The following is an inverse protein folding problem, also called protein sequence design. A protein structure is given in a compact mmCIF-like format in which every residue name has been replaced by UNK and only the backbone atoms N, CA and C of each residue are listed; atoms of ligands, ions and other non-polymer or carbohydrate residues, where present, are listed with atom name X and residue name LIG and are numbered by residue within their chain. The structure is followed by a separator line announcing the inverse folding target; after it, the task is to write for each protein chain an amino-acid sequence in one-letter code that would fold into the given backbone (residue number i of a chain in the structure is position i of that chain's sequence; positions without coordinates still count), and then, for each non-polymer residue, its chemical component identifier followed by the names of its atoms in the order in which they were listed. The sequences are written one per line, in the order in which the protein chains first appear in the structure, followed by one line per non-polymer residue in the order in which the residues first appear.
data_IF_519938520748
#
_entry.id   IF_519938520748
#
_cell.length_a   1.000
_cell.length_b   1.000
_cell.length_c   1.000
_cell.angle_alpha   90.00
_cell.angle_beta   90.00
_cell.angle_gamma   90.00
#
_symmetry.space_group_name_H-M   'P 1'
#
loop_
_entity.id
_entity.type
_entity.pdbx_description
1 polymer ?
#
# COMPACT_ATOMS: atom_id res chain seq x y z
N UNK A 1 -19.93 -21.18 -50.53
CA UNK A 1 -19.29 -19.93 -50.22
C UNK A 1 -18.39 -20.26 -49.46
N UNK A 2 -16.94 -20.37 -49.11
CA UNK A 2 -16.19 -21.20 -47.60
C UNK A 2 -15.42 -19.63 -47.40
N UNK A 3 -15.31 -18.63 -48.32
CA UNK A 3 -13.77 -17.94 -48.48
C UNK A 3 -14.56 -16.85 -46.86
N UNK A 4 -15.50 -16.39 -46.92
CA UNK A 4 -16.44 -15.41 -45.98
C UNK A 4 -16.27 -15.86 -44.51
N UNK A 5 -16.23 -17.31 -44.17
CA UNK A 5 -16.43 -17.68 -42.78
C UNK A 5 -15.05 -17.41 -42.35
N UNK A 6 -14.05 -18.11 -43.02
CA UNK A 6 -12.78 -18.11 -42.61
C UNK A 6 -12.09 -16.21 -42.50
N UNK A 7 -12.82 -15.29 -43.19
CA UNK A 7 -12.63 -14.12 -42.24
C UNK A 7 -12.73 -13.78 -41.33
N UNK A 8 -13.81 -14.22 -40.69
CA UNK A 8 -14.88 -14.33 -39.93
C UNK A 8 -14.26 -14.48 -38.35
N UNK A 9 -13.64 -15.89 -38.45
CA UNK A 9 -12.65 -16.46 -37.62
C UNK A 9 -11.58 -15.90 -37.44
N UNK A 10 -11.06 -15.21 -38.67
CA UNK A 10 -9.60 -14.43 -38.54
C UNK A 10 -9.31 -13.46 -37.84
N UNK A 11 -10.74 -12.34 -37.74
CA UNK A 11 -11.30 -11.03 -37.20
C UNK A 11 -11.52 -11.21 -35.97
N UNK A 12 -11.75 -11.96 -35.02
CA UNK A 12 -11.77 -11.50 -33.63
C UNK A 12 -10.49 -11.72 -33.21
N UNK A 13 -9.36 -10.21 -33.52
CA UNK A 13 -8.20 -9.99 -32.88
C UNK A 13 -9.46 -10.36 -31.23
N UNK A 14 -8.07 -11.13 -30.37
CA UNK A 14 -8.22 -11.37 -28.92
C UNK A 14 -8.20 -10.07 -28.49
N UNK A 15 -9.70 -9.47 -27.70
CA UNK A 15 -8.93 -8.51 -27.03
C UNK A 15 -8.05 -8.82 -26.21
N UNK A 16 -7.17 -7.68 -25.72
CA UNK A 16 -5.77 -7.93 -24.99
C UNK A 16 -6.47 -8.79 -23.57
N UNK A 17 -5.77 -9.89 -23.41
CA UNK A 17 -6.43 -11.01 -22.79
C UNK A 17 -6.68 -10.56 -21.37
N UNK A 18 -7.84 -9.91 -20.99
CA UNK A 18 -7.97 -8.78 -19.55
C UNK A 18 -8.35 -9.83 -18.33
N UNK A 19 -8.30 -11.28 -18.52
CA UNK A 19 -8.61 -12.45 -17.88
C UNK A 19 -7.06 -12.16 -17.50
N UNK A 20 -6.37 -12.36 -18.40
CA UNK A 20 -4.70 -13.04 -18.22
C UNK A 20 -4.73 -11.36 -16.81
N UNK A 21 -4.97 -10.47 -17.59
CA UNK A 21 -4.15 -8.88 -16.91
C UNK A 21 -4.74 -9.35 -15.53
N UNK A 22 -6.45 -9.50 -15.46
CA UNK A 22 -6.62 -9.80 -13.69
C UNK A 22 -6.15 -10.18 -13.50
N UNK A 23 -5.61 -11.77 -13.45
CA UNK A 23 -4.86 -12.42 -12.79
C UNK A 23 -3.59 -12.46 -12.79
N UNK A 24 -2.79 -11.67 -13.01
CA UNK A 24 -1.74 -11.05 -12.79
C UNK A 24 -1.80 -9.94 -11.57
N UNK A 25 -2.52 -9.28 -11.83
CA UNK A 25 -2.62 -8.42 -10.86
C UNK A 25 -3.74 -8.72 -9.57
N UNK A 26 -4.52 -10.00 -9.52
CA UNK A 26 -4.53 -10.81 -8.26
C UNK A 26 -3.54 -11.48 -7.73
N UNK A 27 -2.95 -12.30 -8.48
CA UNK A 27 -1.52 -13.12 -7.77
C UNK A 27 -0.81 -11.61 -6.97
N UNK A 28 -0.20 -10.99 -8.00
CA UNK A 28 0.58 -9.72 -6.94
C UNK A 28 -0.36 -9.31 -5.80
N UNK A 29 -1.38 -9.00 -5.92
CA UNK A 29 -2.00 -8.39 -4.71
C UNK A 29 -1.88 -9.89 -3.55
N UNK A 30 -2.26 -10.74 -3.68
CA UNK A 30 -1.98 -12.06 -2.90
C UNK A 30 -0.88 -12.40 -2.35
N UNK A 31 0.47 -11.97 -3.07
CA UNK A 31 1.95 -11.99 -2.90
C UNK A 31 1.97 -11.19 -1.91
N UNK A 32 1.71 -10.09 -2.24
CA UNK A 32 2.15 -8.64 -1.19
C UNK A 32 1.15 -8.72 -0.16
N UNK A 33 0.33 -9.27 0.05
CA UNK A 33 -0.55 -9.49 1.06
C UNK A 33 0.49 -10.45 2.28
N UNK A 34 0.49 -11.95 1.69
CA UNK A 34 1.12 -13.01 2.47
C UNK A 34 2.59 -12.23 2.82
N UNK A 35 3.02 -11.66 1.77
CA UNK A 35 4.68 -10.88 2.30
C UNK A 35 4.61 -9.77 3.50
N UNK A 36 3.30 -9.23 3.75
CA UNK A 36 2.99 -8.04 4.72
C UNK A 36 2.73 -9.19 5.90
N UNK A 37 2.32 -10.66 6.08
CA UNK A 37 1.66 -11.43 6.57
C UNK A 37 3.45 -11.74 7.30
N UNK A 38 4.05 -12.50 6.71
CA UNK A 38 5.13 -12.55 6.60
C UNK A 38 6.28 -11.84 7.68
N UNK A 39 5.97 -10.32 6.95
CA UNK A 39 6.95 -9.65 7.91
C UNK A 39 6.58 -8.98 8.79
N UNK A 40 5.03 -8.64 9.15
CA UNK A 40 4.46 -8.03 10.28
C UNK A 40 3.27 -8.67 10.27
N UNK A 41 3.47 -9.82 10.70
CA UNK A 41 1.71 -10.81 11.20
C UNK A 41 1.37 -9.91 12.07
N UNK A 42 1.60 -9.19 12.78
CA UNK A 42 0.59 -8.52 13.90
C UNK A 42 0.34 -6.62 13.27
N UNK A 43 0.73 -5.97 12.27
CA UNK A 43 0.67 -5.18 11.94
C UNK A 43 -0.37 -4.58 11.16
N UNK A 44 -1.42 -3.39 11.24
CA UNK A 44 -3.09 -3.36 10.43
C UNK A 44 -2.59 -1.85 10.64
N UNK A 45 -2.78 -1.52 9.32
CA UNK A 45 -3.06 -0.11 9.01
C UNK A 45 -4.33 0.39 9.00
N UNK A 46 -4.15 1.30 9.89
CA UNK A 46 -5.99 2.05 10.50
C UNK A 46 -6.13 2.87 9.44
N UNK A 47 -5.36 4.14 8.89
CA UNK A 47 -5.23 4.97 8.20
C UNK A 47 -4.12 6.11 8.37
N UNK A 48 -4.17 7.16 7.37
CA UNK A 48 -3.80 8.31 7.46
C UNK A 48 -4.59 9.47 7.72
N UNK A 49 -4.39 10.46 8.71
CA UNK A 49 -4.32 11.67 9.18
C UNK A 49 -5.36 12.27 8.22
N UNK A 50 -6.34 12.77 8.08
CA UNK A 50 -7.16 13.25 7.40
C UNK A 50 -6.90 14.73 7.06
N UNK A 51 -6.50 15.65 7.51
CA UNK A 51 -6.83 17.20 8.12
C UNK A 51 -5.00 17.79 7.49
N UNK A 52 -4.04 16.94 7.88
CA UNK A 52 -2.68 17.47 7.35
C UNK A 52 -2.26 16.38 6.75
N UNK A 53 -2.55 14.84 6.48
CA UNK A 53 -1.70 14.23 5.73
C UNK A 53 -0.22 13.63 6.35
N UNK A 54 -0.08 14.24 7.47
CA UNK A 54 1.07 13.84 8.29
C UNK A 54 1.53 12.84 9.18
N UNK A 55 0.36 12.44 9.73
CA UNK A 55 0.51 10.48 10.13
C UNK A 55 -0.10 10.08 10.21
N UNK A 56 0.38 8.07 9.99
CA UNK A 56 -0.09 6.91 9.62
C UNK A 56 -0.12 6.33 11.36
N UNK A 57 -1.68 6.09 11.12
CA UNK A 57 -1.99 5.21 11.80
C UNK A 57 -1.97 3.73 11.92
N UNK A 58 -1.12 2.82 12.66
CA UNK A 58 -1.06 1.48 12.81
C UNK A 58 -1.09 0.68 14.15
N UNK A 59 -2.18 -0.08 13.91
CA UNK A 59 -2.49 -0.92 15.37
C UNK A 59 -1.94 -2.24 15.26
N UNK A 60 -0.92 -2.35 16.62
CA UNK A 60 -0.12 -3.38 16.48
C UNK A 60 -0.87 -4.66 17.54
N UNK A 61 -1.36 -5.58 16.92
CA UNK A 61 -1.71 -6.34 17.87
C UNK A 61 -0.97 -7.07 18.92
N UNK A 62 0.23 -7.22 18.83
CA UNK A 62 1.25 -7.81 19.46
C UNK A 62 1.20 -7.09 21.43
N UNK A 63 1.27 -5.80 21.02
CA UNK A 63 0.88 -4.91 22.51
C UNK A 63 -0.66 -4.48 22.68
N UNK A 64 -1.55 -4.40 21.63
CA UNK A 64 -2.59 -4.27 21.80
C UNK A 64 -2.55 -2.32 21.33
N UNK A 65 -2.03 -2.04 21.12
CA UNK A 65 -1.55 -0.36 20.98
C UNK A 65 -1.88 0.03 19.29
N UNK A 66 -2.30 1.60 19.79
CA UNK A 66 -1.62 1.94 17.52
C UNK A 66 -0.97 3.27 18.27
N UNK A 67 0.06 2.70 17.14
CA UNK A 67 1.35 3.45 17.08
C UNK A 67 0.87 4.84 15.78
N UNK A 68 1.23 5.67 16.46
CA UNK A 68 1.72 7.30 15.26
C UNK A 68 2.80 7.27 14.67
N UNK A 69 2.73 7.13 13.45
CA UNK A 69 4.27 7.42 12.70
C UNK A 69 3.86 8.46 11.73
N UNK A 70 4.78 9.72 11.91
CA UNK A 70 4.50 10.87 11.71
C UNK A 70 5.95 11.47 10.83
N UNK A 71 5.61 12.36 9.73
CA UNK A 71 6.92 12.58 8.95
C UNK A 71 7.46 13.61 10.35
N UNK A 72 8.67 13.75 10.39
CA UNK A 72 9.51 14.78 11.13
C UNK A 72 10.87 14.75 10.22
N UNK A 73 11.43 16.22 10.26
CA UNK A 73 12.51 16.53 9.58
C UNK A 73 12.78 15.45 7.84
N UNK A 74 11.93 15.10 7.56
CA UNK A 74 12.30 13.99 5.88
C UNK A 74 12.37 12.78 6.88
N UNK A 75 11.94 12.52 7.76
CA UNK A 75 12.23 11.49 8.49
C UNK A 75 10.48 10.75 9.12
N UNK A 76 11.09 9.28 8.98
CA UNK A 76 9.55 8.82 9.94
C UNK A 76 9.94 8.60 10.78
N UNK A 77 9.00 8.96 12.07
CA UNK A 77 9.13 9.01 13.61
C UNK A 77 7.75 8.00 14.27
N UNK A 78 8.04 6.93 15.03
CA UNK A 78 6.97 6.73 15.83
C UNK A 78 7.00 7.38 17.00
N UNK A 79 5.75 7.86 17.32
CA UNK A 79 5.15 7.99 18.78
C UNK A 79 5.53 7.43 19.89
N UNK A 80 5.41 6.10 19.82
CA UNK A 80 4.81 5.21 20.89
C UNK A 80 6.32 4.36 21.05
N UNK A 81 7.39 3.96 20.31
CA UNK A 81 8.63 3.97 20.18
C UNK A 81 10.00 4.78 20.52
N UNK A 82 9.34 6.09 20.39
CA UNK A 82 10.15 7.43 20.36
C UNK A 82 11.70 7.13 19.63
N UNK A 83 11.20 6.81 18.18
CA UNK A 83 12.09 6.10 17.09
C UNK A 83 11.66 6.30 15.96
N UNK A 84 12.62 6.78 15.30
CA UNK A 84 12.70 6.58 13.97
C UNK A 84 13.24 4.95 13.28
N UNK A 85 13.87 4.00 14.32
CA UNK A 85 14.47 2.77 13.61
C UNK A 85 13.53 1.83 15.19
N UNK A 86 11.94 1.95 14.15
CA UNK A 86 11.19 0.42 14.88
C UNK A 86 10.68 -0.41 13.82
N UNK A 87 9.91 -1.72 14.38
CA UNK A 87 8.97 -1.58 13.26
C UNK A 87 7.78 -1.57 12.64
N UNK A 88 7.39 -0.60 13.26
CA UNK A 88 6.53 0.52 12.90
C UNK A 88 6.74 1.58 11.88
N UNK A 89 7.55 2.00 12.27
CA UNK A 89 8.59 2.76 11.40
C UNK A 89 8.84 2.00 9.73
N UNK A 90 9.36 1.04 9.93
CA UNK A 90 9.22 -0.30 8.73
C UNK A 90 8.29 -0.64 8.11
N UNK A 91 7.47 -0.82 8.82
CA UNK A 91 5.86 -0.93 8.54
C UNK A 91 5.62 0.12 7.36
N UNK A 92 5.29 1.48 7.84
CA UNK A 92 4.84 2.47 7.71
C UNK A 92 5.45 2.52 6.26
N UNK A 93 7.15 2.53 6.17
CA UNK A 93 7.93 2.55 4.81
C UNK A 93 7.29 1.48 3.86
N UNK A 94 6.89 0.30 4.33
CA UNK A 94 6.61 -0.81 3.16
C UNK A 94 5.20 -0.14 2.64
N UNK A 95 4.40 0.38 3.27
CA UNK A 95 2.44 1.09 2.93
C UNK A 95 2.84 2.02 2.00
N UNK A 96 1.98 1.69 0.23
CA UNK A 96 2.50 2.91 -0.65
C UNK A 96 1.96 3.91 -0.35
N UNK A 97 0.96 4.47 0.41
CA UNK A 97 0.36 5.45 1.13
C UNK A 97 1.37 6.19 1.72
N UNK A 98 2.16 5.85 2.30
CA UNK A 98 3.26 6.42 3.26
C UNK A 98 3.73 7.67 2.09
N UNK A 99 3.95 7.27 0.84
CA UNK A 99 4.24 8.50 -0.08
C UNK A 99 3.24 9.97 -0.01
N UNK A 100 1.88 9.89 0.27
CA UNK A 100 0.99 10.59 0.81
C UNK A 100 1.64 11.49 2.18
N UNK A 101 2.23 11.53 3.05
CA UNK A 101 3.02 11.68 3.93
C UNK A 101 3.12 13.54 3.59
N UNK A 102 2.54 14.39 4.35
CA UNK A 102 3.74 15.85 4.45
C UNK A 102 3.86 16.32 5.21
N UNK A 103 5.04 16.57 4.98
CA UNK A 103 5.81 17.77 5.95
C UNK A 103 4.51 18.99 6.98
N UNK A 104 4.47 18.43 7.88
CA UNK A 104 3.98 19.68 8.35
C UNK A 104 4.60 21.04 8.21
N UNK A 105 4.01 21.86 7.18
CA UNK A 105 4.87 23.93 7.00
C UNK A 105 4.08 24.20 8.40
N UNK A 106 5.54 24.98 9.03
CA UNK A 106 5.05 25.87 10.15
C UNK A 106 3.92 26.83 10.01
N UNK A 107 3.13 26.70 10.74
CA UNK A 107 2.30 27.67 10.66
C UNK A 107 3.05 29.51 11.00
N UNK A 108 3.13 29.84 10.18
CA UNK A 108 3.46 31.07 10.42
C UNK A 108 3.19 31.66 11.31
N UNK A 109 3.45 32.04 12.44
CA UNK A 109 3.17 32.77 13.98
C UNK A 109 3.34 34.07 13.54
#
# INVERSE_FOLDING_TARGET
MPKLERYWKSSKRKAPDFTNFLNDLLADIVETERFQEIIAPRMIKLGLDQDNLNCMYIKDEKDNKIAEVFLNDNKLYCQLDKSHNCNHVMFALLQPEVSRLQIKKPSKS
#
